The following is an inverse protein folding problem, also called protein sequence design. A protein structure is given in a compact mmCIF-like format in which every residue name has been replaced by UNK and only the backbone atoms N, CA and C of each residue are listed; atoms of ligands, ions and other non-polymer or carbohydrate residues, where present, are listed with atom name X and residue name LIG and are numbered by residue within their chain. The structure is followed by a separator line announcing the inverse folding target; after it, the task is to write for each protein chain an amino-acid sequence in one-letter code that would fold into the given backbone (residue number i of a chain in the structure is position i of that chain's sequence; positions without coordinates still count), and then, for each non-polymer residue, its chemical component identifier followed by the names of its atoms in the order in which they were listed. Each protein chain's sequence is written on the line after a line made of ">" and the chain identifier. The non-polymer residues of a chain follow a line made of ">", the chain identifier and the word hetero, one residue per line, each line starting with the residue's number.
data_IF_654541103462
#
_entry.id   IF_654541103462
#
_cell.length_a   1.000
_cell.length_b   1.000
_cell.length_c   1.000
_cell.angle_alpha   90.00
_cell.angle_beta   90.00
_cell.angle_gamma   90.00
#
_symmetry.space_group_name_H-M   'P 1'
#
loop_
_entity.id
_entity.type
_entity.pdbx_description
1 polymer ?
#
# COMPACT_ATOMS: atom_id res chain seq x y z
N UNK A 1 10.87 6.16 -6.16
CA UNK A 1 11.56 5.72 -7.51
C UNK A 1 10.47 5.36 -8.20
N UNK A 2 9.34 4.76 -8.11
CA UNK A 2 8.41 4.30 -9.14
C UNK A 2 7.93 5.22 -9.53
N UNK A 3 7.46 6.40 -9.26
CA UNK A 3 7.00 7.96 -9.64
C UNK A 3 8.37 8.28 -10.64
N UNK A 4 9.39 8.39 -10.19
CA UNK A 4 10.77 8.93 -11.32
C UNK A 4 10.53 7.89 -12.64
N UNK A 5 10.49 6.54 -12.67
CA UNK A 5 10.63 5.60 -13.67
C UNK A 5 9.75 6.18 -14.38
N UNK A 6 8.13 6.31 -14.01
CA UNK A 6 6.90 6.40 -15.20
C UNK A 6 7.08 7.65 -15.44
N UNK A 7 8.33 9.11 -15.23
CA UNK A 7 8.08 10.19 -16.34
C UNK A 7 9.06 10.09 -17.16
N UNK A 8 9.86 9.00 -17.40
CA UNK A 8 11.03 8.80 -17.83
C UNK A 8 10.59 8.12 -19.63
N UNK A 9 10.94 8.27 -20.44
CA UNK A 9 10.47 7.56 -21.89
C UNK A 9 10.96 6.84 -21.60
N UNK A 10 9.80 5.82 -22.18
CA UNK A 10 10.22 3.73 -21.97
C UNK A 10 10.66 3.55 -20.26
N UNK A 11 9.84 4.31 -19.29
CA UNK A 11 10.99 4.57 -17.93
C UNK A 11 10.32 3.08 -17.46
N UNK A 12 8.93 2.46 -17.65
CA UNK A 12 8.69 1.05 -16.84
C UNK A 12 9.31 -0.03 -17.61
N UNK A 13 9.12 0.13 -18.88
CA UNK A 13 9.52 -0.81 -19.59
C UNK A 13 11.10 -0.86 -19.41
N UNK A 14 11.82 0.15 -19.74
CA UNK A 14 13.64 -0.06 -19.43
C UNK A 14 13.98 -0.21 -18.40
N UNK A 15 13.23 0.04 -17.31
CA UNK A 15 13.41 0.04 -16.09
C UNK A 15 13.18 -2.01 -15.56
N UNK A 16 12.14 -2.86 -16.36
CA UNK A 16 11.91 -4.36 -16.26
C UNK A 16 12.95 -4.85 -17.10
N UNK A 17 13.25 -3.99 -18.52
CA UNK A 17 14.03 -4.89 -19.13
C UNK A 17 16.03 -4.65 -18.56
N UNK A 18 15.82 -3.62 -18.22
CA UNK A 18 17.26 -3.70 -17.34
C UNK A 18 17.27 -4.59 -16.20
N UNK A 19 16.55 -4.48 -15.22
CA UNK A 19 16.85 -5.58 -14.05
C UNK A 19 16.58 -7.14 -14.58
N UNK A 20 15.98 -7.25 -15.83
CA UNK A 20 16.27 -8.59 -16.67
C UNK A 20 18.05 -8.88 -17.12
N UNK A 21 18.10 -8.01 -17.76
CA UNK A 21 19.76 -8.00 -18.07
C UNK A 21 20.63 -8.06 -17.41
N UNK A 22 20.11 -7.15 -16.10
CA UNK A 22 21.30 -7.13 -15.01
C UNK A 22 21.72 -8.56 -13.92
N UNK A 23 20.33 -8.96 -14.21
CA UNK A 23 20.22 -10.35 -13.54
C UNK A 23 20.82 -11.34 -14.76
N UNK A 24 20.98 -11.62 -16.03
CA UNK A 24 21.30 -12.59 -16.86
C UNK A 24 23.12 -12.23 -16.94
N UNK A 25 23.35 -10.68 -16.95
CA UNK A 25 24.49 -10.26 -17.01
C UNK A 25 25.47 -10.94 -15.47
N UNK A 26 24.61 -11.01 -14.67
CA UNK A 26 25.31 -11.01 -13.04
C UNK A 26 25.79 -10.03 -12.30
N UNK A 27 25.19 -9.17 -12.85
CA UNK A 27 25.55 -7.49 -12.19
C UNK A 27 24.93 -7.46 -10.67
N UNK A 28 24.01 -8.19 -10.50
CA UNK A 28 23.08 -8.39 -8.98
C UNK A 28 24.27 -8.66 -7.98
N UNK A 29 24.64 -9.93 -8.73
CA UNK A 29 25.57 -10.38 -7.47
C UNK A 29 27.06 -9.71 -7.32
N UNK A 30 27.47 -9.04 -8.05
CA UNK A 30 28.19 -8.15 -7.69
C UNK A 30 28.44 -6.68 -7.21
N UNK A 31 26.85 -6.51 -6.96
CA UNK A 31 26.18 -5.38 -6.08
C UNK A 31 25.95 -5.91 -4.82
N UNK A 32 26.04 -7.00 -4.48
CA UNK A 32 25.46 -7.55 -3.19
C UNK A 32 24.02 -8.48 -3.29
N UNK A 33 23.40 -8.51 -4.82
CA UNK A 33 22.16 -9.12 -4.66
C UNK A 33 22.10 -10.71 -4.65
N UNK A 34 21.34 -11.55 -4.49
CA UNK A 34 21.46 -13.25 -5.02
C UNK A 34 21.03 -12.83 -6.29
N UNK A 35 22.00 -13.44 -7.28
CA UNK A 35 21.44 -14.14 -8.55
C UNK A 35 20.78 -14.53 -8.95
N UNK A 36 20.16 -15.35 -8.54
CA UNK A 36 18.97 -16.02 -8.32
C UNK A 36 17.33 -14.79 -8.32
N UNK A 37 17.68 -14.39 -7.66
CA UNK A 37 16.50 -13.59 -6.71
C UNK A 37 15.85 -12.50 -8.14
N UNK A 38 14.59 -12.76 -7.98
CA UNK A 38 13.50 -12.46 -8.98
C UNK A 38 13.38 -10.83 -8.49
N UNK A 39 13.91 -9.27 -8.96
CA UNK A 39 13.00 -8.11 -8.43
C UNK A 39 11.86 -8.09 -9.07
N UNK A 40 10.85 -7.55 -8.44
CA UNK A 40 9.35 -7.20 -8.83
C UNK A 40 9.63 -6.43 -9.60
N UNK A 41 8.54 -6.64 -11.00
CA UNK A 41 8.51 -5.69 -12.25
C UNK A 41 7.58 -4.91 -11.56
N UNK A 42 7.70 -3.40 -12.90
CA UNK A 42 6.77 -2.40 -12.24
C UNK A 42 5.63 -2.82 -13.32
N UNK A 43 4.46 -2.64 -12.91
CA UNK A 43 3.33 -2.68 -13.57
C UNK A 43 3.65 -1.45 -15.11
N UNK A 44 2.81 -1.53 -15.38
CA UNK A 44 2.74 -0.92 -16.89
C UNK A 44 1.87 0.40 -16.14
N UNK A 45 0.50 0.14 -15.82
CA UNK A 45 -0.10 1.03 -15.03
C UNK A 45 -0.75 0.79 -13.72
N UNK A 46 -0.27 1.81 -13.22
CA UNK A 46 -0.36 1.99 -11.40
C UNK A 46 -1.93 1.46 -10.84
N UNK A 47 -2.18 0.88 -9.86
CA UNK A 47 -3.69 0.72 -9.71
C UNK A 47 -4.14 2.06 -9.20
N UNK A 48 -3.56 2.87 -8.68
CA UNK A 48 -4.15 4.41 -8.97
C UNK A 48 -4.62 4.90 -9.91
N UNK A 49 -4.08 4.48 -11.80
CA UNK A 49 -4.04 4.88 -12.58
C UNK A 49 -5.47 3.91 -12.90
N UNK A 50 -5.44 2.85 -12.56
CA UNK A 50 -6.63 1.64 -13.06
C UNK A 50 -7.82 2.34 -11.88
N UNK A 51 -7.97 2.37 -11.03
CA UNK A 51 -8.78 2.47 -9.88
C UNK A 51 -9.45 4.10 -10.48
N UNK A 52 -9.48 4.74 -11.10
CA UNK A 52 -9.96 5.78 -11.31
C UNK A 52 -10.81 5.31 -12.33
N UNK A 53 -10.61 4.28 -13.70
CA UNK A 53 -11.50 3.68 -14.55
C UNK A 53 -12.47 2.31 -13.57
N UNK A 54 -12.55 1.96 -13.01
CA UNK A 54 -13.08 1.41 -11.88
C UNK A 54 -14.62 2.09 -11.44
N UNK A 55 -15.73 1.29 -12.24
CA UNK A 55 -16.73 1.91 -12.18
C UNK A 55 -17.35 0.66 -10.71
N UNK A 56 -17.45 1.66 -9.65
CA UNK A 56 -18.54 1.17 -8.18
C UNK A 56 -19.40 1.56 -8.07
N UNK A 57 -20.56 0.69 -7.56
CA UNK A 57 -21.82 1.20 -7.43
C UNK A 57 -21.60 1.78 -5.82
N UNK A 58 -22.32 2.80 -5.47
CA UNK A 58 -22.41 3.51 -4.55
C UNK A 58 -23.10 2.69 -3.22
N UNK A 59 -22.09 2.90 -2.10
CA UNK A 59 -22.62 2.46 -1.06
C UNK A 59 -22.87 3.23 0.33
N UNK A 60 -23.75 3.11 1.29
CA UNK A 60 -23.57 3.77 2.48
C UNK A 60 -22.42 3.54 3.03
N UNK A 61 -21.48 1.99 2.99
CA UNK A 61 -20.87 1.93 3.93
C UNK A 61 -19.38 2.14 3.04
N UNK A 62 -18.89 2.64 3.85
CA UNK A 62 -17.29 2.71 2.97
C UNK A 62 -16.37 2.39 3.75
N UNK A 63 -14.98 2.14 2.99
CA UNK A 63 -14.03 1.66 3.55
C UNK A 63 -13.07 2.22 2.19
N UNK A 64 -11.87 3.18 3.17
CA UNK A 64 -10.45 3.50 2.96
C UNK A 64 -9.84 2.73 2.73
N UNK A 65 -8.91 2.37 1.15
CA UNK A 65 -7.93 1.31 0.71
C UNK A 65 -6.30 2.47 1.04
N UNK A 66 -5.46 2.03 1.93
CA UNK A 66 -4.04 2.26 1.93
C UNK A 66 -3.32 1.02 0.79
N UNK A 67 -3.02 1.56 -0.17
CA UNK A 67 -2.56 0.58 -1.42
C UNK A 67 -1.16 0.55 -1.16
N UNK A 68 -0.23 1.34 -0.74
CA UNK A 68 0.70 1.37 -0.63
C UNK A 68 1.60 1.28 -1.82
N UNK A 69 3.13 1.41 -1.62
CA UNK A 69 3.86 1.57 -2.81
C UNK A 69 3.84 -0.12 -3.65
N UNK A 70 4.19 -1.12 -3.28
CA UNK A 70 4.04 -2.44 -3.89
C UNK A 70 2.80 -2.97 -4.45
N UNK A 71 1.61 -2.54 -4.07
CA UNK A 71 0.61 -2.74 -4.94
C UNK A 71 0.25 -1.68 -5.71
N UNK A 72 0.56 -0.67 -5.48
CA UNK A 72 0.26 0.29 -6.55
C UNK A 72 1.35 0.34 -7.54
N UNK A 73 2.61 -0.42 -7.50
CA UNK A 73 3.43 0.08 -8.49
C UNK A 73 4.06 -1.19 -9.21
N UNK A 74 4.08 -2.16 -8.59
CA UNK A 74 4.29 -3.68 -8.72
C UNK A 74 3.22 -4.91 -8.84
N UNK A 75 2.38 -4.92 -7.99
CA UNK A 75 1.42 -5.84 -8.23
C UNK A 75 -0.04 -5.08 -8.12
N UNK A 76 -0.97 -4.04 -8.73
CA UNK A 76 -1.96 -3.62 -8.94
C UNK A 76 -3.45 -4.60 -8.63
N UNK A 77 -3.00 -5.63 -9.44
CA UNK A 77 -4.42 -7.20 -9.24
C UNK A 77 -4.57 -7.08 -7.84
N UNK A 78 -3.89 -6.78 -7.18
CA UNK A 78 -4.19 -6.89 -5.58
C UNK A 78 -5.47 -6.03 -5.40
N UNK A 79 -4.93 -4.83 -5.55
CA UNK A 79 -5.54 -3.39 -5.46
C UNK A 79 -7.27 -3.78 -5.88
N UNK A 80 -7.16 -4.21 -7.21
CA UNK A 80 -8.37 -4.06 -7.91
C UNK A 80 -8.77 -5.59 -7.67
N UNK A 81 -8.66 -6.33 -7.06
CA UNK A 81 -9.25 -7.68 -6.21
C UNK A 81 -10.03 -7.28 -4.76
N UNK A 82 -8.91 -6.46 -3.94
CA UNK A 82 -9.46 -5.92 -2.74
C UNK A 82 -11.20 -4.83 -3.53
N UNK A 83 -11.21 -4.32 -4.27
CA UNK A 83 -12.27 -3.43 -4.77
C UNK A 83 -13.33 -4.34 -5.20
N UNK A 84 -13.32 -5.21 -5.88
CA UNK A 84 -14.13 -6.35 -6.07
C UNK A 84 -14.79 -6.77 -5.20
N UNK A 85 -13.95 -7.68 -3.99
CA UNK A 85 -14.51 -7.73 -2.70
C UNK A 85 -15.41 -7.06 -2.29
N UNK A 86 -14.87 -5.74 -2.04
CA UNK A 86 -15.55 -4.81 -0.91
C UNK A 86 -17.02 -4.60 -1.76
N UNK A 87 -16.67 -4.47 -3.09
CA UNK A 87 -18.35 -4.04 -3.85
C UNK A 87 -19.31 -5.26 -3.33
N UNK A 88 -18.49 -6.24 -3.44
CA UNK A 88 -19.70 -7.85 -3.41
C UNK A 88 -19.77 -7.45 -1.86
N UNK A 89 -19.59 -6.96 -0.73
CA UNK A 89 -19.42 -6.61 0.75
C UNK A 89 -20.92 -5.92 0.50
N UNK A 90 -20.96 -4.67 -0.48
CA UNK A 90 -21.54 -3.65 -0.21
C UNK A 90 -21.09 -2.34 0.11
N UNK A 91 -19.25 -2.71 0.31
CA UNK A 91 -19.01 -1.29 0.60
C UNK A 91 -17.95 -0.38 -0.71
N UNK A 92 -18.38 0.72 -0.77
CA UNK A 92 -17.05 1.75 -1.69
C UNK A 92 -16.52 1.66 -1.05
N UNK A 93 -15.22 1.78 -1.70
CA UNK A 93 -13.61 1.60 -1.89
C UNK A 93 -13.43 3.42 -2.02
N UNK A 94 -12.94 4.16 -1.15
CA UNK A 94 -12.50 5.35 -1.05
C UNK A 94 -10.65 5.14 -0.95
N UNK A 95 -9.82 5.87 -2.19
CA UNK A 95 -8.35 5.76 -2.22
C UNK A 95 -8.01 6.91 -2.21
N UNK A 96 -7.54 7.35 -1.07
CA UNK A 96 -6.58 8.62 -0.61
C UNK A 96 -5.01 8.98 -1.34
N UNK A 97 -5.14 10.17 -1.96
CA UNK A 97 -4.68 10.56 -3.23
C UNK A 97 -3.47 10.99 -2.13
N UNK A 98 -3.65 11.62 -0.96
CA UNK A 98 -2.21 12.20 0.22
C UNK A 98 -1.85 10.81 1.06
N UNK A 99 -2.09 10.18 0.81
CA UNK A 99 -0.89 8.81 1.49
C UNK A 99 0.18 8.77 0.76
N UNK A 100 1.09 8.09 1.48
CA UNK A 100 2.61 8.26 1.02
C UNK A 100 2.52 6.85 1.45
N UNK A 101 3.59 6.46 0.92
CA UNK A 101 4.57 4.78 1.36
C UNK A 101 4.62 4.60 3.03
N UNK A 102 3.71 3.65 3.46
CA UNK A 102 4.26 3.03 5.05
C UNK A 102 5.39 3.59 5.67
N UNK A 103 6.67 3.76 5.22
CA UNK A 103 7.97 4.10 5.88
C UNK A 103 8.63 2.17 5.97
N UNK A 104 8.30 1.36 6.03
CA UNK A 104 8.82 -0.20 6.14
C UNK A 104 10.03 0.24 5.53
N UNK A 105 10.49 0.05 3.81
CA UNK A 105 11.86 -0.14 3.36
C UNK A 105 12.51 1.10 4.21
N UNK A 106 11.98 2.41 4.75
CA UNK A 106 12.91 3.35 4.96
C UNK A 106 13.90 2.72 6.73
N UNK A 107 12.56 2.03 7.28
CA UNK A 107 12.57 1.90 8.73
C UNK A 107 14.10 0.82 8.57
N UNK A 108 13.71 -0.41 7.61
CA UNK A 108 15.04 -1.54 7.49
C UNK A 108 15.90 -1.39 7.19
N UNK A 109 15.89 0.17 6.46
CA UNK A 109 17.23 0.60 5.89
C UNK A 109 17.83 1.46 6.98
N UNK A 110 17.08 1.69 7.53
CA UNK A 110 17.87 3.03 9.12
C UNK A 110 17.75 4.38 8.83
N UNK A 111 16.77 4.26 7.82
CA UNK A 111 16.46 6.18 7.52
C UNK A 111 15.01 6.23 8.07
N UNK A 112 15.40 6.04 9.76
CA UNK A 112 14.53 6.76 10.39
C UNK A 112 13.60 7.75 10.62
N UNK A 113 14.29 9.16 9.88
CA UNK A 113 14.10 10.69 9.95
C UNK A 113 12.87 10.64 9.21
N UNK A 114 13.12 10.65 7.45
CA UNK A 114 12.55 9.76 6.74
C UNK A 114 11.12 9.06 6.79
N UNK A 115 11.55 7.77 7.71
CA UNK A 115 10.16 6.92 8.05
C UNK A 115 9.89 7.78 8.93
N UNK A 116 9.68 8.42 10.01
CA UNK A 116 8.98 9.60 10.47
C UNK A 116 8.39 10.50 10.03
N UNK A 117 8.89 11.28 8.66
CA UNK A 117 8.44 12.12 8.07
C UNK A 117 6.96 11.31 7.50
N UNK A 118 7.39 10.33 7.07
CA UNK A 118 6.11 9.42 5.89
C UNK A 118 5.40 9.19 7.52
N UNK A 119 5.23 8.60 8.54
CA UNK A 119 4.36 8.63 9.73
C UNK A 119 3.73 9.91 10.19
N UNK A 120 4.13 11.16 9.78
CA UNK A 120 3.45 12.14 10.21
C UNK A 120 2.24 12.26 9.55
N UNK A 121 2.50 11.96 7.82
CA UNK A 121 1.71 12.67 7.17
C UNK A 121 0.48 11.34 6.84
N UNK A 122 0.76 10.16 7.12
CA UNK A 122 0.03 9.42 7.05
C UNK A 122 -0.71 8.52 8.48
N UNK A 123 -0.56 9.07 9.59
CA UNK A 123 -1.17 9.22 10.63
C UNK A 123 -2.28 10.40 10.50
N UNK A 124 -1.86 11.56 9.93
CA UNK A 124 -2.95 13.03 9.69
C UNK A 124 -3.94 12.26 8.77
N UNK A 125 -3.81 11.52 8.20
CA UNK A 125 -4.70 10.81 6.85
C UNK A 125 -5.28 9.71 7.27
N UNK A 126 -5.12 9.20 8.60
CA UNK A 126 -5.68 8.06 9.32
C UNK A 126 -6.97 8.34 10.05
N UNK A 127 -6.35 9.81 10.97
CA UNK A 127 -6.78 10.35 12.14
C UNK A 127 -8.35 10.79 10.94
N UNK A 128 -8.04 11.79 10.07
CA UNK A 128 -9.28 12.37 9.07
C UNK A 128 -10.21 11.28 8.74
N UNK A 129 -9.86 9.99 8.18
CA UNK A 129 -10.62 8.74 7.82
C UNK A 129 -11.34 8.44 9.20
N UNK A 130 -10.54 8.26 10.62
CA UNK A 130 -10.88 7.93 11.40
C UNK A 130 -11.99 8.87 12.09
N UNK A 131 -11.62 9.93 11.81
CA UNK A 131 -12.89 11.09 12.37
C UNK A 131 -14.29 11.22 11.54
N UNK A 132 -14.40 10.41 10.13
CA UNK A 132 -15.57 10.49 9.52
C UNK A 132 -16.46 9.05 10.01
N UNK A 133 -15.46 7.75 10.46
CA UNK A 133 -16.19 6.70 10.54
C UNK A 133 -15.71 5.73 9.73
N UNK A 134 -14.69 6.17 8.97
CA UNK A 134 -14.29 4.58 7.95
C UNK A 134 -13.09 4.39 8.49
N UNK A 135 -13.41 2.81 8.06
CA UNK A 135 -12.08 1.65 8.77
C UNK A 135 -11.19 1.98 7.00
N UNK A 136 -9.81 1.76 7.60
CA UNK A 136 -8.37 2.08 6.79
C UNK A 136 -7.88 0.39 6.49
N UNK A 137 -8.07 0.28 5.36
CA UNK A 137 -7.67 -1.43 5.02
C UNK A 137 -6.56 -1.49 4.12
N UNK A 138 -5.52 -2.55 4.30
CA UNK A 138 -4.35 -2.61 3.97
C UNK A 138 -4.08 -3.97 3.48
N UNK A 139 -3.77 -4.42 2.15
CA UNK A 139 -3.69 -5.93 1.90
C UNK A 139 -2.20 -6.16 1.71
N UNK A 140 -1.83 -5.53 2.22
CA UNK A 140 0.44 -5.33 2.16
C UNK A 140 0.60 -5.58 3.81
N UNK A 141 0.64 -6.91 4.18
CA UNK A 141 1.12 -7.34 5.29
C UNK A 141 2.03 -6.17 5.99
N UNK A 142 3.10 -6.09 5.74
CA UNK A 142 4.17 -5.16 6.05
C UNK A 142 3.74 -3.75 6.13
N UNK A 143 2.96 -2.93 5.40
CA UNK A 143 2.13 -1.88 5.42
C UNK A 143 1.02 -1.94 6.64
N UNK A 144 0.02 -3.22 6.81
CA UNK A 144 -0.67 -3.01 7.68
C UNK A 144 -0.02 -3.19 9.13
N UNK A 145 1.05 -3.76 9.49
CA UNK A 145 1.94 -4.09 10.29
C UNK A 145 2.43 -2.53 11.18
N UNK A 146 2.89 -2.06 10.02
CA UNK A 146 3.52 -0.44 9.93
C UNK A 146 2.79 0.50 10.41
N UNK A 147 1.70 0.47 10.10
CA UNK A 147 0.42 1.39 9.78
C UNK A 147 -0.23 1.40 11.41
N UNK A 148 -0.53 -0.15 12.01
CA UNK A 148 -1.28 -0.36 13.16
C UNK A 148 -0.29 -0.55 14.17
N UNK A 149 0.76 -0.69 14.40
CA UNK A 149 2.22 -1.21 15.50
C UNK A 149 3.05 -0.57 15.39
N UNK A 150 3.72 -0.31 14.09
CA UNK A 150 5.58 -0.07 14.59
C UNK A 150 5.79 1.02 14.24
N UNK A 151 4.84 2.48 13.94
CA UNK A 151 4.30 3.66 14.04
C UNK A 151 4.98 3.77 15.35
N UNK A 152 3.43 3.55 16.38
CA UNK A 152 3.45 3.94 17.94
C UNK A 152 4.89 3.38 18.72
N UNK A 153 5.11 1.97 18.35
CA UNK A 153 6.37 1.70 18.50
C UNK A 153 7.70 2.28 18.65
N UNK A 154 7.75 2.79 17.39
CA UNK A 154 9.06 3.74 16.88
C UNK A 154 9.09 4.92 17.22
N UNK A 155 8.29 5.46 17.38
CA UNK A 155 7.99 7.11 17.35
C UNK A 155 7.85 7.80 19.01
N UNK A 156 6.83 6.97 19.42
CA UNK A 156 5.93 6.89 21.33
C UNK A 156 5.76 8.01 20.90
N UNK A 157 4.47 8.89 19.80
CA UNK A 157 3.34 9.43 19.98
C UNK A 157 2.32 9.44 20.52
N UNK A 158 0.96 9.39 20.99
CA UNK A 158 0.57 9.13 21.64
C UNK A 158 -0.98 9.45 20.36
N UNK A 159 -0.87 10.38 19.38
CA UNK A 159 -1.44 10.54 18.09
C UNK A 159 -1.46 9.33 16.98
N UNK A 160 -0.21 8.51 16.95
CA UNK A 160 0.07 7.02 15.90
C UNK A 160 -0.63 6.00 16.52
N UNK A 161 -1.09 5.90 18.28
CA UNK A 161 -1.66 4.72 19.12
C UNK A 161 -3.00 5.17 18.82
N UNK A 162 -3.52 6.41 18.27
CA UNK A 162 -4.66 7.24 18.22
C UNK A 162 -5.56 6.40 16.48
N UNK A 163 -4.55 6.78 15.57
CA UNK A 163 -4.59 6.66 14.49
C UNK A 163 -4.61 4.88 13.95
N UNK A 164 -3.54 4.29 14.30
CA UNK A 164 -3.54 2.49 14.56
C UNK A 164 -5.10 1.85 14.70
N UNK A 165 -5.85 2.68 15.45
CA UNK A 165 -7.27 1.94 15.79
C UNK A 165 -8.32 2.02 14.65
N UNK A 166 -8.28 2.48 13.49
CA UNK A 166 -8.48 3.12 12.31
C UNK A 166 -8.36 2.08 11.00
N UNK A 167 -7.31 1.39 11.51
CA UNK A 167 -6.23 0.64 10.46
C UNK A 167 -6.65 -0.94 11.05
N UNK A 168 -6.58 -1.74 9.24
CA UNK A 168 -6.83 -3.57 9.88
C UNK A 168 -6.15 -3.82 8.48
N UNK A 169 -5.77 -4.82 8.55
CA UNK A 169 -5.42 -6.34 7.70
C UNK A 169 -6.32 -6.40 6.64
N UNK A 170 -6.38 -6.77 5.64
CA UNK A 170 -7.51 -6.95 5.12
C UNK A 170 -8.17 -8.64 5.06
N UNK A 171 -7.77 -9.30 5.88
CA UNK A 171 -8.13 -10.77 6.47
C UNK A 171 -8.91 -10.27 7.64
N UNK A 172 -8.18 -9.69 8.61
CA UNK A 172 -8.96 -8.51 10.12
C UNK A 172 -10.05 -8.39 9.15
N UNK A 173 -10.15 -7.49 8.60
CA UNK A 173 -11.46 -6.69 8.29
C UNK A 173 -12.52 -7.35 7.44
N UNK A 174 -12.23 -8.86 6.54
CA UNK A 174 -13.02 -9.70 6.45
C UNK A 174 -13.43 -10.81 7.08
N UNK A 175 -12.92 -11.15 8.14
CA UNK A 175 -13.19 -11.71 9.09
C UNK A 175 -14.44 -10.87 10.35
N UNK A 176 -14.13 -9.94 10.82
CA UNK A 176 -14.74 -9.00 11.46
C UNK A 176 -16.25 -8.80 10.97
N UNK A 177 -16.13 -8.71 8.98
CA UNK A 177 -17.29 -9.19 8.50
C UNK A 177 -18.73 -10.44 8.82
N UNK A 178 -17.20 -11.03 8.60
CA UNK A 178 -18.20 -12.36 8.68
C UNK A 178 -18.69 -12.46 10.04
N UNK A 179 -17.79 -12.54 11.37
CA UNK A 179 -18.51 -12.31 12.37
C UNK A 179 -19.92 -11.58 12.90
N UNK A 180 -19.89 -10.05 12.13
CA UNK A 180 -21.11 -9.34 11.78
C UNK A 180 -22.02 -10.22 10.79
N UNK A 181 -21.78 -10.93 10.29
CA UNK A 181 -22.64 -11.40 8.97
C UNK A 181 -23.23 -10.70 7.86
N UNK A 182 -21.92 -9.96 7.46
CA UNK A 182 -21.85 -8.88 6.54
C UNK A 182 -21.38 -9.42 5.28
N UNK A 183 -20.33 -10.64 5.57
CA UNK A 183 -19.77 -11.30 4.17
C UNK A 183 -20.55 -11.96 3.62
N UNK A 184 -20.24 -11.25 1.79
CA UNK A 184 -21.35 -12.14 1.40
C UNK A 184 -20.60 -13.20 0.40
#
# INVERSE_FOLDING_TARGET
>A
MAKLVRKLPFGVWGANLGMKIGKQLGIFKQIGIAGERNMPAYASRSFMERFKEIKQTPYDKKVVFFPGCFINDNDPEVGVAFVKVMQANHYEVVVDKEFVCCGSPLVVTGYLDEAKEHADKNVDRLLYWQSKGYPVVACCTSCSLMLKQEYHELFDEPKMAQAAQAVYDSFEFLDILAEKKELS
#
